data_IF_565920328104
#
_entry.id   IF_565920328104
#
_cell.length_a   1.000
_cell.length_b   1.000
_cell.length_c   1.000
_cell.angle_alpha   90.00
_cell.angle_beta   90.00
_cell.angle_gamma   90.00
#
_symmetry.space_group_name_H-M   'P 1'
#
loop_
_entity.id
_entity.type
_entity.pdbx_description
1 polymer ?
#
# COMPACT_ATOMS: atom_id res chain seq x y z
N UNK A 1 -8.36 -82.69 -35.80
CA UNK A 1 -8.29 -81.58 -35.27
C UNK A 1 -9.62 -82.41 -33.48
N UNK A 2 -8.66 -82.21 -32.34
CA UNK A 2 -9.17 -82.89 -31.23
C UNK A 2 -10.27 -82.02 -30.96
N UNK A 3 -11.45 -83.27 -30.55
CA UNK A 3 -12.69 -82.38 -29.63
C UNK A 3 -12.28 -82.29 -27.83
N UNK A 4 -12.51 -80.90 -28.33
CA UNK A 4 -12.14 -80.47 -26.64
C UNK A 4 -13.14 -80.95 -25.60
N UNK A 5 -13.22 -81.46 -24.52
CA UNK A 5 -14.13 -82.16 -23.50
C UNK A 5 -15.04 -80.83 -22.60
N UNK A 6 -16.31 -80.86 -22.08
CA UNK A 6 -16.90 -80.43 -21.13
C UNK A 6 -15.89 -79.25 -20.55
N UNK A 7 -15.22 -79.92 -19.52
CA UNK A 7 -13.86 -79.32 -18.66
C UNK A 7 -13.08 -78.62 -19.15
N UNK A 8 -12.32 -78.64 -20.62
CA UNK A 8 -11.37 -78.13 -21.41
C UNK A 8 -11.98 -76.97 -21.59
N UNK A 9 -13.04 -76.68 -22.44
CA UNK A 9 -14.21 -75.73 -22.60
C UNK A 9 -14.56 -74.62 -21.40
N UNK A 10 -14.73 -74.70 -20.66
CA UNK A 10 -15.07 -74.33 -19.39
C UNK A 10 -13.38 -73.51 -18.93
N UNK A 11 -12.34 -74.34 -19.17
CA UNK A 11 -11.13 -73.62 -18.69
C UNK A 11 -10.76 -72.50 -19.54
N UNK A 12 -10.96 -73.03 -21.05
CA UNK A 12 -10.98 -71.56 -22.20
C UNK A 12 -11.57 -70.77 -21.76
N UNK A 13 -12.65 -70.85 -21.70
CA UNK A 13 -13.52 -69.53 -21.75
C UNK A 13 -13.58 -68.75 -20.01
N UNK A 14 -13.02 -69.39 -19.35
CA UNK A 14 -12.40 -68.42 -17.75
C UNK A 14 -11.16 -67.95 -18.18
N UNK A 15 -10.27 -68.69 -19.19
CA UNK A 15 -9.00 -67.73 -19.70
C UNK A 15 -9.23 -66.90 -20.01
N UNK A 16 -10.46 -66.95 -21.00
CA UNK A 16 -10.31 -65.65 -21.85
C UNK A 16 -11.25 -64.62 -21.64
N UNK A 17 -12.19 -64.92 -19.87
CA UNK A 17 -12.78 -63.90 -19.19
C UNK A 17 -11.30 -63.13 -18.13
N UNK A 18 -10.47 -64.04 -18.06
CA UNK A 18 -9.32 -63.37 -17.09
C UNK A 18 -8.60 -62.81 -17.90
N UNK A 19 -8.46 -62.94 -18.68
CA UNK A 19 -7.39 -61.90 -20.10
C UNK A 19 -8.71 -60.74 -20.52
N UNK A 20 -9.37 -60.78 -20.55
CA UNK A 20 -10.67 -59.43 -20.93
C UNK A 20 -10.47 -58.47 -19.44
N UNK A 21 -10.64 -59.21 -18.13
CA UNK A 21 -10.75 -58.29 -17.21
C UNK A 21 -9.29 -58.13 -16.77
N UNK A 22 -7.99 -58.48 -17.17
CA UNK A 22 -6.75 -58.10 -17.26
C UNK A 22 -6.41 -56.78 -18.18
N UNK A 23 -7.24 -56.95 -18.85
CA UNK A 23 -7.06 -55.98 -20.24
C UNK A 23 -7.70 -54.35 -19.61
N UNK A 24 -9.04 -54.86 -18.93
CA UNK A 24 -9.71 -53.78 -18.40
C UNK A 24 -8.97 -53.25 -17.06
N UNK A 25 -8.57 -53.57 -16.29
CA UNK A 25 -7.91 -52.88 -15.33
C UNK A 25 -6.68 -52.73 -15.88
N UNK A 26 -5.72 -52.93 -16.67
CA UNK A 26 -4.82 -52.18 -17.54
C UNK A 26 -5.27 -51.40 -17.80
N UNK A 27 -6.41 -50.88 -18.71
CA UNK A 27 -6.79 -50.05 -18.90
C UNK A 27 -7.15 -48.86 -17.92
N UNK A 28 -7.90 -48.98 -16.86
CA UNK A 28 -7.81 -48.25 -15.63
C UNK A 28 -6.88 -47.75 -14.96
N UNK A 29 -5.71 -48.78 -14.83
CA UNK A 29 -4.42 -48.11 -14.21
C UNK A 29 -4.09 -47.35 -15.21
N UNK A 30 -3.89 -47.30 -16.71
CA UNK A 30 -3.26 -45.84 -17.58
C UNK A 30 -4.33 -45.38 -17.20
N UNK A 31 -5.47 -44.89 -17.03
CA UNK A 31 -6.54 -43.83 -16.73
C UNK A 31 -5.85 -43.35 -15.47
N UNK A 32 -5.65 -43.76 -14.18
CA UNK A 32 -5.53 -43.57 -12.78
C UNK A 32 -4.25 -42.69 -13.26
N UNK A 33 -3.02 -43.46 -13.69
CA UNK A 33 -1.83 -42.91 -13.86
C UNK A 33 -2.09 -41.45 -14.40
N UNK A 34 -3.06 -41.44 -15.59
CA UNK A 34 -2.77 -39.88 -16.44
C UNK A 34 -3.04 -38.88 -15.64
N UNK A 35 -4.61 -39.21 -15.04
CA UNK A 35 -4.97 -38.64 -13.87
C UNK A 35 -4.51 -37.78 -12.63
N UNK A 36 -3.52 -38.95 -12.27
CA UNK A 36 -2.39 -38.66 -11.52
C UNK A 36 -1.21 -37.74 -11.57
N UNK A 37 -0.66 -38.23 -12.65
CA UNK A 37 0.12 -37.59 -13.38
C UNK A 37 -0.37 -35.73 -13.84
N UNK A 38 -1.60 -35.42 -13.47
CA UNK A 38 -2.09 -34.30 -14.02
C UNK A 38 -2.22 -33.91 -13.04
N UNK A 39 -2.89 -34.52 -12.15
CA UNK A 39 -2.50 -33.76 -10.33
C UNK A 39 -1.77 -33.11 -10.00
N UNK A 40 -0.27 -33.66 -9.91
CA UNK A 40 0.93 -33.50 -9.61
C UNK A 40 1.49 -32.51 -10.28
N UNK A 41 1.03 -32.29 -11.73
CA UNK A 41 1.20 -30.82 -12.55
C UNK A 41 0.45 -29.90 -11.81
N UNK A 42 -0.87 -30.26 -11.92
CA UNK A 42 -1.57 -29.14 -11.24
C UNK A 42 -1.30 -28.25 -9.87
N UNK A 43 -1.16 -29.49 -8.67
CA UNK A 43 -0.44 -29.31 -7.54
C UNK A 43 1.44 -28.47 -7.65
N UNK A 44 1.77 -29.01 -8.71
CA UNK A 44 3.15 -27.93 -8.80
C UNK A 44 2.70 -26.18 -9.32
N UNK A 45 2.14 -26.11 -10.07
CA UNK A 45 1.80 -25.23 -10.94
C UNK A 45 1.42 -24.28 -9.60
N UNK A 46 0.37 -24.84 -8.99
CA UNK A 46 -0.21 -24.24 -7.64
C UNK A 46 0.74 -23.73 -6.66
N UNK A 47 1.72 -24.54 -6.22
CA UNK A 47 2.75 -23.94 -5.48
C UNK A 47 3.14 -22.90 -5.94
N UNK A 48 4.12 -22.82 -7.11
CA UNK A 48 4.97 -22.03 -7.72
C UNK A 48 4.17 -20.47 -7.55
N UNK A 49 2.94 -20.80 -8.29
CA UNK A 49 1.79 -19.52 -7.75
C UNK A 49 1.81 -18.99 -6.61
N UNK A 50 1.35 -19.65 -5.16
CA UNK A 50 1.92 -19.35 -3.98
C UNK A 50 3.02 -19.28 -3.74
N UNK A 51 4.55 -19.32 -4.10
CA UNK A 51 5.79 -18.83 -3.88
C UNK A 51 6.03 -17.55 -4.41
N UNK A 52 5.16 -17.28 -5.67
CA UNK A 52 5.35 -15.86 -6.72
C UNK A 52 4.62 -14.82 -5.70
N UNK A 53 3.16 -15.02 -4.95
CA UNK A 53 2.48 -14.50 -4.60
C UNK A 53 3.50 -13.71 -3.03
N UNK A 54 3.90 -14.83 -2.48
CA UNK A 54 4.37 -14.83 -1.41
C UNK A 54 5.72 -13.98 -1.38
N UNK A 55 6.67 -13.40 -2.21
CA UNK A 55 7.92 -13.23 -2.96
C UNK A 55 7.58 -11.45 -3.06
N UNK A 56 6.04 -11.17 -4.10
CA UNK A 56 5.70 -10.11 -4.00
C UNK A 56 4.93 -9.53 -2.62
N UNK A 57 4.45 -10.48 -2.11
CA UNK A 57 4.52 -9.47 -0.64
C UNK A 57 5.53 -9.25 0.04
N UNK A 58 6.37 -9.58 -0.15
CA UNK A 58 7.56 -9.74 0.87
C UNK A 58 8.31 -8.51 0.37
N UNK A 59 8.65 -8.07 -0.92
CA UNK A 59 9.17 -6.77 -1.64
C UNK A 59 8.42 -5.92 -1.18
N UNK A 60 6.70 -5.70 -1.59
CA UNK A 60 6.34 -4.51 -1.08
C UNK A 60 6.03 -4.13 0.96
N UNK A 61 6.21 -5.87 1.27
CA UNK A 61 6.62 -5.72 2.99
C UNK A 61 7.78 -4.83 3.18
N UNK A 62 9.05 -5.29 2.33
CA UNK A 62 10.31 -4.66 2.21
C UNK A 62 10.37 -2.98 1.92
N UNK A 63 9.84 -3.00 0.90
CA UNK A 63 9.27 -1.27 0.32
C UNK A 63 8.60 -0.54 1.59
N UNK A 64 7.55 -0.94 2.24
CA UNK A 64 7.11 -0.22 3.37
C UNK A 64 7.85 -0.25 4.79
N UNK A 65 8.87 -1.29 4.98
CA UNK A 65 9.64 -1.08 6.05
C UNK A 65 10.55 0.18 5.54
N UNK A 66 11.32 0.11 4.47
CA UNK A 66 12.37 1.35 3.82
C UNK A 66 11.53 2.66 4.22
N UNK A 67 10.24 2.98 3.72
CA UNK A 67 9.04 4.28 3.62
C UNK A 67 9.22 4.40 5.46
N UNK A 68 8.87 3.70 5.80
CA UNK A 68 8.74 4.01 7.57
C UNK A 68 10.06 4.09 8.16
N UNK A 69 11.10 3.94 7.44
CA UNK A 69 12.16 4.06 8.17
C UNK A 69 12.55 5.36 8.04
N UNK A 70 12.45 5.46 6.61
CA UNK A 70 12.37 7.39 6.24
C UNK A 70 11.69 8.26 6.93
N UNK A 71 10.29 7.83 7.13
CA UNK A 71 9.42 8.33 7.79
C UNK A 71 10.05 8.60 9.26
N UNK A 72 10.67 7.69 10.16
CA UNK A 72 10.79 8.14 11.21
C UNK A 72 12.38 8.58 11.74
N UNK A 73 13.16 8.40 10.52
CA UNK A 73 14.21 9.82 10.37
C UNK A 73 14.02 11.05 10.10
N UNK A 74 12.69 11.32 9.61
CA UNK A 74 12.26 12.48 9.71
C UNK A 74 11.53 12.69 10.50
N UNK A 75 12.16 12.97 11.87
CA UNK A 75 11.39 12.90 13.07
C UNK A 75 9.74 13.92 13.35
N UNK A 76 9.27 13.37 13.50
CA UNK A 76 8.06 13.60 12.23
C UNK A 76 7.51 14.82 13.25
N UNK A 77 8.15 15.99 12.23
CA UNK A 77 7.98 17.75 12.70
C UNK A 77 8.05 18.09 14.25
N UNK A 78 8.65 17.08 15.15
CA UNK A 78 8.94 17.51 16.66
C UNK A 78 9.74 18.24 16.86
N UNK A 79 10.84 18.14 15.67
CA UNK A 79 12.62 19.02 16.32
C UNK A 79 12.26 19.94 15.77
N UNK A 80 11.61 20.90 14.42
CA UNK A 80 11.18 21.82 14.07
C UNK A 80 9.96 22.34 14.87
N UNK A 81 9.00 21.82 14.96
CA UNK A 81 7.96 22.21 15.77
C UNK A 81 8.59 22.72 16.99
N UNK A 82 9.33 21.92 18.02
CA UNK A 82 9.63 22.16 19.24
C UNK A 82 10.78 23.22 18.97
N UNK A 83 12.27 23.83 17.87
CA UNK A 83 12.39 24.68 17.89
C UNK A 83 11.47 26.00 17.55
N UNK A 84 10.44 25.54 16.77
CA UNK A 84 9.78 27.28 15.94
C UNK A 84 8.62 27.48 17.56
N UNK A 85 8.03 26.60 18.37
CA UNK A 85 7.71 27.10 19.18
C UNK A 85 7.88 28.14 20.42
N UNK A 86 6.92 29.38 20.06
CA UNK A 86 6.95 30.13 21.26
C UNK A 86 7.81 31.69 20.13
N UNK A 87 7.59 31.50 18.90
CA UNK A 87 8.51 32.55 18.07
C UNK A 87 6.71 33.16 17.92
N UNK A 88 6.77 35.01 18.51
CA UNK A 88 5.64 35.25 18.42
C UNK A 88 5.32 35.78 17.13
N UNK A 89 4.27 36.75 16.49
CA UNK A 89 4.07 37.43 15.33
C UNK A 89 5.03 38.43 16.01
N UNK A 90 5.58 39.23 14.61
CA UNK A 90 6.51 40.34 15.06
C UNK A 90 5.71 41.79 14.54
N UNK A 91 4.27 41.64 14.42
CA UNK A 91 3.74 42.63 14.23
C UNK A 91 3.03 43.34 15.84
N UNK A 92 2.40 42.12 16.48
CA UNK A 92 1.62 41.89 17.71
C UNK A 92 2.67 41.85 18.98
N UNK A 93 3.04 40.89 18.53
CA UNK A 93 4.42 40.36 19.91
C UNK A 93 3.39 39.32 20.46
N UNK A 94 2.41 39.00 19.80
CA UNK A 94 1.74 37.66 20.33
C UNK A 94 2.12 36.75 20.03
N UNK A 95 2.02 35.63 20.83
CA UNK A 95 2.14 34.07 20.18
C UNK A 95 0.90 33.55 19.36
N UNK A 96 1.66 32.39 18.28
CA UNK A 96 1.24 32.14 17.56
C UNK A 96 0.28 30.88 18.20
N UNK A 97 -1.52 30.65 17.37
CA UNK A 97 -2.28 29.93 17.82
C UNK A 97 -1.92 28.48 16.71
N UNK A 98 -2.69 27.43 17.57
CA UNK A 98 -3.31 26.49 16.20
C UNK A 98 -4.33 26.50 15.78
N UNK A 99 -4.79 26.04 14.84
CA UNK A 99 -5.57 25.77 13.77
C UNK A 99 -7.44 26.49 14.30
N UNK A 100 -7.57 26.30 15.49
CA UNK A 100 -8.51 26.59 16.02
C UNK A 100 -8.30 27.70 16.75
N UNK A 101 -7.93 28.57 17.01
CA UNK A 101 -7.36 29.88 17.94
C UNK A 101 -7.51 30.79 16.78
N UNK A 102 -7.31 32.45 17.37
CA UNK A 102 -7.40 33.58 16.59
C UNK A 102 -6.20 34.34 16.03
N UNK A 103 -5.11 33.13 16.51
CA UNK A 103 -3.66 33.61 15.76
C UNK A 103 -3.21 33.17 14.95
N UNK A 104 -3.53 31.98 14.17
CA UNK A 104 -3.06 31.25 13.44
C UNK A 104 -2.00 32.39 12.30
N UNK A 105 -0.76 31.74 12.29
CA UNK A 105 0.34 31.51 11.48
C UNK A 105 -0.18 31.88 10.37
N UNK A 106 -0.14 32.90 9.44
CA UNK A 106 -0.64 32.89 8.18
C UNK A 106 0.97 33.54 6.99
N UNK A 107 1.12 32.47 5.87
CA UNK A 107 2.70 33.08 4.98
C UNK A 107 2.14 33.93 4.18
N UNK A 108 2.76 34.94 3.91
CA UNK A 108 2.22 35.72 2.36
C UNK A 108 3.61 35.07 1.91
N UNK A 109 3.35 35.38 0.22
CA UNK A 109 4.15 34.45 -0.97
C UNK A 109 5.70 34.82 -0.80
N UNK A 110 5.67 35.92 0.03
CA UNK A 110 7.24 36.33 0.16
C UNK A 110 7.81 35.28 1.41
N UNK A 111 7.45 34.60 2.03
CA UNK A 111 7.41 33.53 3.17
C UNK A 111 7.57 34.17 4.57
N UNK A 112 7.59 35.47 4.51
CA UNK A 112 7.16 35.67 5.63
C UNK A 112 5.75 35.76 6.41
N UNK A 113 6.04 35.21 7.80
CA UNK A 113 4.58 34.78 8.72
C UNK A 113 4.45 36.06 9.39
N UNK A 114 2.83 36.05 9.55
CA UNK A 114 2.18 36.66 10.53
C UNK A 114 1.25 36.50 11.02
N UNK A 115 -0.11 36.66 12.30
CA UNK A 115 -0.80 36.21 12.51
C UNK A 115 -2.06 36.57 12.02
N UNK A 116 -3.21 35.41 11.35
CA UNK A 116 -5.14 35.64 11.37
C UNK A 116 -4.95 37.43 11.52
N UNK A 117 -5.09 37.79 12.83
CA UNK A 117 -5.63 38.83 12.79
C UNK A 117 -4.77 40.15 12.36
N UNK A 118 -3.74 40.11 12.33
CA UNK A 118 -2.77 41.49 12.01
C UNK A 118 -2.60 40.86 10.63
N UNK A 119 -2.78 39.69 9.76
CA UNK A 119 -3.18 39.86 7.85
C UNK A 119 -4.28 40.64 7.54
N UNK A 120 -5.42 39.79 8.30
CA UNK A 120 -6.89 40.46 8.62
C UNK A 120 -6.44 42.21 8.34
N UNK A 121 -5.65 42.74 8.95
CA UNK A 121 -5.79 44.39 9.15
C UNK A 121 -4.87 44.99 8.50
N UNK A 122 -3.78 44.49 7.66
CA UNK A 122 -2.70 44.65 6.92
C UNK A 122 -3.00 44.19 5.43
N UNK A 123 -4.36 43.60 5.09
CA UNK A 123 -5.59 43.26 3.51
C UNK A 123 -6.02 44.25 3.34
N UNK A 124 -6.15 45.13 2.27
CA UNK A 124 -6.80 45.54 1.86
C UNK A 124 -6.82 45.67 0.26
N UNK A 125 -8.63 45.32 -0.17
CA UNK A 125 -8.59 45.22 -1.91
C UNK A 125 -7.90 44.22 -2.11
N UNK A 126 -8.09 42.82 -1.76
CA UNK A 126 -7.72 41.59 -1.86
C UNK A 126 -6.50 41.80 -1.82
N UNK A 127 -5.36 42.88 -0.97
CA UNK A 127 -3.98 42.49 -1.45
C UNK A 127 -3.45 42.88 -0.13
N UNK A 128 -2.24 41.73 -0.09
CA UNK A 128 -1.52 42.28 1.67
C UNK A 128 0.09 42.89 1.13
N UNK A 129 0.33 44.05 1.90
CA UNK A 129 1.50 44.06 1.62
C UNK A 129 2.39 43.82 2.63
N UNK A 130 3.55 43.06 2.75
CA UNK A 130 4.20 42.89 4.01
C UNK A 130 5.22 43.59 4.96
N UNK A 131 4.91 43.62 6.23
CA UNK A 131 5.78 44.77 7.30
C UNK A 131 7.00 44.58 7.28
N UNK A 132 7.90 43.40 6.81
CA UNK A 132 9.13 42.85 6.72
C UNK A 132 9.53 43.29 5.89
N UNK A 133 9.11 43.16 4.69
CA UNK A 133 10.22 42.88 2.99
C UNK A 133 9.39 44.05 2.33
N UNK A 134 7.70 44.57 2.46
CA UNK A 134 7.19 45.30 1.53
C UNK A 134 6.59 44.64 0.58
N UNK A 135 7.05 43.19 0.27
CA UNK A 135 6.26 42.72 -1.39
C UNK A 135 5.06 42.31 -0.83
N UNK A 136 4.28 42.74 -2.09
CA UNK A 136 3.00 43.03 -2.64
C UNK A 136 2.68 41.29 -2.77
N UNK A 137 1.55 40.39 -1.77
CA UNK A 137 1.08 39.50 -2.09
C UNK A 137 -0.42 40.03 -3.04
N UNK A 138 -0.63 39.55 -4.08
CA UNK A 138 -2.11 39.92 -4.49
C UNK A 138 -2.77 38.13 -4.36
N UNK A 139 -3.98 38.69 -4.49
CA UNK A 139 -5.10 37.95 -4.29
C UNK A 139 -5.04 37.12 -2.89
N UNK A 140 -4.96 38.00 -1.85
CA UNK A 140 -4.56 37.41 -0.59
C UNK A 140 -5.71 36.72 0.21
N UNK A 141 -6.87 36.53 -0.44
CA UNK A 141 -7.55 35.48 -0.03
C UNK A 141 -7.66 33.85 -0.75
N UNK A 142 -6.41 33.99 -1.78
CA UNK A 142 -6.34 32.71 -2.24
C UNK A 142 -4.70 32.02 -1.92
N UNK A 143 -3.76 33.54 -1.58
CA UNK A 143 -2.52 33.24 -1.95
C UNK A 143 -1.89 32.95 -0.70
N UNK A 144 -2.49 33.71 0.72
CA UNK A 144 -1.98 33.55 1.81
C UNK A 144 -2.60 32.02 2.63
N UNK A 145 -1.52 31.20 2.90
CA UNK A 145 -2.08 30.11 3.08
C UNK A 145 -1.71 29.76 4.63
N UNK A 146 -2.19 28.98 5.59
CA UNK A 146 -1.11 28.65 7.14
C UNK A 146 -0.35 28.51 7.07
N UNK A 147 0.83 28.63 8.15
CA UNK A 147 2.27 28.35 8.36
C UNK A 147 2.12 27.00 9.25
N UNK A 148 1.84 26.24 8.93
CA UNK A 148 1.46 24.65 9.88
C UNK A 148 3.17 24.72 10.85
N UNK A 149 4.38 24.97 10.30
CA UNK A 149 5.08 24.62 10.68
C UNK A 149 5.83 25.72 12.23
N UNK A 150 4.46 26.40 12.05
CA UNK A 150 4.56 27.54 13.35
C UNK A 150 3.02 27.34 15.13
N UNK A 151 2.52 26.59 14.32
CA UNK A 151 1.45 25.90 15.18
C UNK A 151 1.68 25.75 16.17
N UNK A 152 1.29 26.43 17.29
CA UNK A 152 1.64 26.34 18.72
C UNK A 152 0.42 25.15 19.31
N UNK A 153 0.85 24.26 19.43
CA UNK A 153 -0.03 22.98 20.29
C UNK A 153 -0.32 22.73 21.77
N UNK A 154 -0.02 24.45 22.17
CA UNK A 154 -0.46 23.84 24.19
C UNK A 154 -2.06 23.61 24.41
#
# INVERSE_FOLDING_TARGET
MARLNMNERRLVEQSEALRLEKGQHQNELAHVRRDLDRSLRNQAEAEVIHEDNANELGEVRAAMATMRAVMQGYGGGRGIHAAMAGVPCTVCLQEFTGPQGNRVPKLLLCGHAFCSRCIANLTEWNRARCPSCRAVTENADTAIHNNFALFNNQ
#
